data_IF_156350593903
#
_entry.id   IF_156350593903
#
_cell.length_a   1.000
_cell.length_b   1.000
_cell.length_c   1.000
_cell.angle_alpha   90.00
_cell.angle_beta   90.00
_cell.angle_gamma   90.00
#
_symmetry.space_group_name_H-M   'P 1'
#
loop_
_entity.id
_entity.type
_entity.pdbx_description
1 polymer ?
#
# COMPACT_ATOMS: atom_id res chain seq x y z
N UNK A 1 -8.99 -15.12 -19.58
CA UNK A 1 -8.84 -13.71 -19.36
C UNK A 1 -8.11 -13.59 -17.96
N UNK A 2 -7.10 -13.23 -17.98
CA UNK A 2 -6.04 -12.78 -16.76
C UNK A 2 -7.19 -11.50 -15.90
N UNK A 3 -7.75 -11.92 -14.89
CA UNK A 3 -7.88 -10.52 -14.26
C UNK A 3 -7.11 -9.15 -13.84
N UNK A 4 -6.69 -7.92 -14.13
CA UNK A 4 -5.84 -7.49 -13.44
C UNK A 4 -6.35 -7.10 -11.64
N UNK A 5 -5.44 -7.43 -10.91
CA UNK A 5 -5.31 -7.01 -9.97
C UNK A 5 -6.05 -6.04 -9.20
N UNK A 6 -7.07 -5.22 -8.69
CA UNK A 6 -7.33 -4.09 -8.43
C UNK A 6 -6.72 -4.11 -6.81
N UNK A 7 -6.40 -3.08 -6.94
CA UNK A 7 -6.06 -2.26 -4.90
C UNK A 7 -6.62 -0.92 -5.02
N UNK A 8 -7.12 -0.77 -3.72
CA UNK A 8 -8.27 0.55 -3.53
C UNK A 8 -7.63 0.62 -1.77
N UNK A 9 -7.26 1.73 -1.25
CA UNK A 9 -6.95 2.29 -0.39
C UNK A 9 -7.92 3.67 0.01
N UNK A 10 -7.69 3.94 1.26
CA UNK A 10 -8.29 5.22 1.62
C UNK A 10 -7.64 6.70 1.12
N UNK A 11 -6.85 6.59 -0.02
CA UNK A 11 -6.24 7.40 -1.16
C UNK A 11 -6.54 6.89 -2.36
N UNK A 12 -6.91 7.62 -3.47
CA UNK A 12 -6.36 7.41 -4.99
C UNK A 12 -5.08 6.89 -5.04
N UNK A 13 -4.06 6.45 -6.23
CA UNK A 13 -2.95 6.58 -6.89
C UNK A 13 -2.48 8.34 -7.36
N UNK A 14 -1.35 8.67 -6.71
CA UNK A 14 -1.12 10.21 -6.97
C UNK A 14 -1.73 11.18 -5.85
N UNK A 15 -2.44 10.68 -5.08
CA UNK A 15 -3.31 11.37 -4.19
C UNK A 15 -2.46 11.45 -2.80
N UNK A 16 -2.96 12.03 -2.15
CA UNK A 16 -2.54 12.66 -0.55
C UNK A 16 -2.76 11.78 0.48
N UNK A 17 -2.08 11.02 1.09
CA UNK A 17 -2.15 10.20 2.12
C UNK A 17 -2.77 10.89 3.19
N UNK A 18 -4.08 10.63 3.56
CA UNK A 18 -4.91 10.84 4.82
C UNK A 18 -4.00 11.00 6.28
N UNK A 19 -3.84 12.30 7.03
CA UNK A 19 -3.29 12.61 8.19
C UNK A 19 -3.24 11.65 8.75
N UNK A 20 -4.20 10.56 9.30
CA UNK A 20 -4.50 9.74 10.23
C UNK A 20 -3.37 8.22 9.77
N UNK A 21 -2.76 8.42 8.95
CA UNK A 21 -2.02 7.39 8.33
C UNK A 21 -0.99 7.90 7.84
N UNK A 22 -0.62 9.07 8.63
CA UNK A 22 1.10 9.85 8.57
C UNK A 22 1.54 9.67 9.75
N UNK A 23 2.76 10.30 10.23
CA UNK A 23 3.50 10.23 11.36
C UNK A 23 3.13 11.43 11.79
N UNK A 24 2.23 12.16 11.01
CA UNK A 24 1.75 13.36 12.04
C UNK A 24 0.16 12.92 12.84
N UNK A 25 -0.38 11.85 12.20
CA UNK A 25 -1.34 11.81 13.10
C UNK A 25 -1.10 10.13 13.60
N UNK A 26 -1.86 9.33 13.34
CA UNK A 26 -2.15 7.91 14.34
C UNK A 26 -1.18 6.79 13.95
N UNK A 27 -0.09 7.18 12.39
CA UNK A 27 0.49 6.26 12.45
C UNK A 27 0.53 5.13 12.51
N UNK A 28 -1.32 4.62 11.80
CA UNK A 28 -1.73 3.38 11.42
C UNK A 28 -1.31 2.82 10.03
N UNK A 29 -1.64 1.41 9.56
CA UNK A 29 -1.73 1.28 8.26
C UNK A 29 -2.84 1.66 7.48
N UNK A 30 -2.72 2.34 5.95
CA UNK A 30 -3.93 2.62 6.02
C UNK A 30 -4.76 1.16 5.32
N UNK A 31 -6.06 1.27 5.19
CA UNK A 31 -6.57 0.06 4.42
C UNK A 31 -6.83 -0.41 3.29
N UNK A 32 -6.55 -1.87 2.84
CA UNK A 32 -6.33 -2.12 1.33
C UNK A 32 -7.27 -3.07 1.12
N UNK A 33 -7.89 -2.62 0.23
CA UNK A 33 -9.21 -3.48 -0.25
C UNK A 33 -8.19 -4.13 -1.90
N UNK A 34 -7.69 -5.23 -1.39
CA UNK A 34 -7.03 -6.56 -2.95
C UNK A 34 -8.55 -7.22 -3.24
N UNK A 35 -8.60 -6.79 -4.83
CA UNK A 35 -9.66 -8.06 -5.60
C UNK A 35 -9.26 -8.20 -6.46
N UNK A 36 -9.78 -9.53 -7.42
CA UNK A 36 -8.80 -10.07 -8.16
C UNK A 36 -7.71 -10.78 -8.20
N UNK A 37 -7.59 -11.23 -6.87
CA UNK A 37 -6.55 -12.22 -6.71
C UNK A 37 -6.53 -13.56 -7.88
N UNK A 38 -5.15 -13.80 -8.48
CA UNK A 38 -5.23 -14.77 -9.32
C UNK A 38 -5.75 -16.26 -8.47
N UNK A 39 -6.54 -16.93 -8.95
CA UNK A 39 -7.52 -18.10 -8.38
C UNK A 39 -6.03 -19.10 -8.01
N UNK A 40 -4.26 -19.05 -8.42
CA UNK A 40 -3.53 -19.83 -8.61
C UNK A 40 -2.60 -19.31 -7.69
N UNK A 41 -2.78 -18.28 -7.08
CA UNK A 41 -1.72 -17.52 -6.46
C UNK A 41 -2.00 -18.11 -4.69
N UNK A 42 -1.02 -18.42 -4.09
CA UNK A 42 -0.65 -19.00 -2.85
C UNK A 42 -0.80 -18.13 -1.67
N UNK A 43 0.11 -16.72 -1.92
CA UNK A 43 0.50 -15.97 -1.18
C UNK A 43 0.13 -14.41 -1.62
N UNK A 44 -0.12 -13.84 -0.97
CA UNK A 44 0.46 -11.96 -0.96
C UNK A 44 1.02 -11.59 -0.24
N UNK A 45 1.37 -10.53 -0.42
CA UNK A 45 2.79 -9.37 -0.15
C UNK A 45 1.96 -8.34 -0.05
N UNK A 46 2.62 -7.05 0.77
CA UNK A 46 2.78 -5.90 0.73
C UNK A 46 4.04 -5.17 1.32
N UNK A 47 4.08 -4.07 0.57
CA UNK A 47 5.69 -3.68 0.27
C UNK A 47 4.88 -2.09 0.66
N UNK A 48 5.51 -0.97 1.22
CA UNK A 48 5.37 0.10 1.40
C UNK A 48 6.81 0.95 1.14
N UNK A 49 7.15 1.62 0.60
CA UNK A 49 8.62 1.89 0.17
C UNK A 49 8.30 3.38 -0.27
N UNK A 50 9.12 4.64 0.49
CA UNK A 50 9.55 5.56 0.53
C UNK A 50 10.83 5.92 -0.44
N UNK A 51 10.81 6.04 -1.75
CA UNK A 51 12.22 6.59 -2.37
C UNK A 51 12.57 7.93 -2.08
N UNK A 52 12.10 8.64 -1.55
CA UNK A 52 12.55 9.77 -0.97
C UNK A 52 12.83 10.30 -0.28
N UNK A 53 13.45 9.44 1.18
CA UNK A 53 13.38 9.45 2.35
C UNK A 53 15.03 9.76 2.27
N UNK A 54 15.12 10.84 2.83
CA UNK A 54 16.55 11.61 3.41
C UNK A 54 17.75 10.92 3.29
N UNK A 55 17.91 9.47 3.58
CA UNK A 55 18.92 9.06 3.14
C UNK A 55 18.92 7.71 2.39
N UNK A 56 18.01 8.08 1.63
CA UNK A 56 17.84 6.83 0.54
C UNK A 56 16.74 5.96 0.82
N UNK A 57 15.91 4.95 0.20
CA UNK A 57 15.12 4.32 0.28
C UNK A 57 14.33 3.94 1.75
N UNK A 58 13.56 4.20 2.31
CA UNK A 58 12.80 3.19 3.10
C UNK A 58 11.43 2.54 3.17
N UNK A 59 11.67 1.50 4.11
CA UNK A 59 10.47 0.30 3.65
C UNK A 59 9.55 0.74 4.76
N UNK A 60 8.38 1.76 4.84
CA UNK A 60 7.34 1.75 6.20
C UNK A 60 6.62 0.37 6.13
N UNK A 61 6.46 -0.47 5.13
CA UNK A 61 5.77 -1.79 6.03
C UNK A 61 6.22 -2.97 5.26
N UNK A 62 6.15 -3.94 5.66
CA UNK A 62 6.53 -5.50 4.65
C UNK A 62 5.56 -6.26 5.52
N UNK A 63 4.89 -6.71 4.84
CA UNK A 63 3.78 -8.15 5.78
C UNK A 63 4.06 -9.11 4.57
#
# INVERSE_FOLDING_TARGET
MEKELLIKSAFEDGGFIPEEYTADGRDISPPLIIENVPSDAKTLAVIVDDPDAPNGNFTHWLI
#
